data_IF_982846464292
#
_entry.id   IF_982846464292
#
_cell.length_a   1.000
_cell.length_b   1.000
_cell.length_c   1.000
_cell.angle_alpha   90.00
_cell.angle_beta   90.00
_cell.angle_gamma   90.00
#
_symmetry.space_group_name_H-M   'P 1'
#
loop_
_entity.id
_entity.type
_entity.pdbx_description
1 polymer ?
#
# COMPACT_ATOMS: atom_id res chain seq x y z
N UNK A 1 0.77 -2.28 3.69
CA UNK A 1 1.43 -3.39 4.49
C UNK A 1 2.27 -3.38 5.88
N UNK A 2 2.47 -4.63 6.84
CA UNK A 2 3.33 -4.54 7.59
C UNK A 2 4.18 -5.51 7.38
N UNK A 3 5.77 -4.47 7.26
CA UNK A 3 7.23 -5.24 6.92
C UNK A 3 7.87 -5.47 7.79
N UNK A 4 8.82 -6.59 8.33
CA UNK A 4 9.64 -6.39 9.24
C UNK A 4 11.42 -7.09 8.77
N UNK A 5 12.20 -6.63 9.57
CA UNK A 5 12.61 -4.87 9.76
C UNK A 5 12.89 -4.19 8.93
N UNK A 6 13.26 -3.00 9.08
CA UNK A 6 13.84 -2.30 8.05
C UNK A 6 15.09 -2.36 7.13
N UNK A 7 16.24 -3.46 7.51
CA UNK A 7 16.88 -4.41 6.58
C UNK A 7 16.88 -5.53 5.81
N UNK A 8 14.92 -5.84 6.24
CA UNK A 8 14.34 -7.08 4.72
C UNK A 8 13.21 -5.63 4.52
N UNK A 9 13.56 -4.34 3.56
CA UNK A 9 12.41 -3.73 2.82
C UNK A 9 12.06 -4.73 1.89
N UNK A 10 10.62 -4.71 1.93
CA UNK A 10 9.55 -5.42 1.09
C UNK A 10 8.90 -6.87 1.50
N UNK A 11 9.69 -7.29 2.59
CA UNK A 11 9.18 -8.40 3.20
C UNK A 11 8.17 -8.39 3.68
N UNK A 12 6.98 -9.33 3.54
CA UNK A 12 5.86 -8.88 4.28
C UNK A 12 5.77 -9.88 5.50
N UNK A 13 5.85 -8.72 6.80
CA UNK A 13 5.72 -9.94 7.98
C UNK A 13 4.14 -10.24 8.77
N UNK A 14 3.23 -9.73 7.97
CA UNK A 14 1.54 -9.78 8.19
C UNK A 14 0.81 -8.92 7.21
N UNK A 15 -0.39 -9.69 7.49
CA UNK A 15 -1.58 -9.11 6.64
C UNK A 15 -2.29 -9.11 8.19
N UNK A 16 -3.46 -8.69 8.55
CA UNK A 16 -4.48 -8.64 9.85
C UNK A 16 -4.60 -9.90 10.30
N UNK A 17 -4.96 -11.29 9.08
CA UNK A 17 -5.39 -12.17 9.18
C UNK A 17 -3.90 -12.91 9.45
N UNK A 18 -2.90 -12.40 9.79
CA UNK A 18 -1.87 -13.24 10.37
C UNK A 18 -1.78 -12.93 11.74
N UNK A 19 -2.24 -12.48 12.51
CA UNK A 19 -2.71 -12.32 13.83
C UNK A 19 -3.45 -13.06 14.78
N UNK A 20 -4.24 -13.97 13.76
CA UNK A 20 -5.14 -14.62 14.57
C UNK A 20 -6.19 -14.37 14.98
N UNK A 21 -6.55 -14.90 15.96
CA UNK A 21 -7.85 -14.39 17.35
C UNK A 21 -7.40 -13.30 18.08
N UNK A 22 -5.90 -13.61 18.55
CA UNK A 22 -5.71 -13.08 19.80
C UNK A 22 -4.37 -12.22 19.90
N UNK A 23 -3.95 -12.51 17.87
CA UNK A 23 -2.82 -11.01 17.93
C UNK A 23 -3.06 -9.93 18.96
N UNK A 24 -2.49 -8.93 19.08
CA UNK A 24 -1.94 -7.65 19.27
C UNK A 24 -1.13 -6.31 18.61
N UNK A 25 -1.68 -5.27 18.73
CA UNK A 25 0.00 -4.48 18.44
C UNK A 25 0.31 -4.04 19.68
N UNK A 26 1.54 -3.47 20.00
CA UNK A 26 2.37 -3.13 21.18
C UNK A 26 3.63 -2.37 20.83
N UNK A 27 3.25 -1.22 21.50
CA UNK A 27 4.75 0.14 21.25
C UNK A 27 6.08 -0.73 22.12
N UNK A 28 6.67 0.12 21.52
CA UNK A 28 8.34 -0.29 22.21
C UNK A 28 8.32 -1.38 23.53
N UNK A 29 7.25 -0.09 24.52
CA UNK A 29 7.54 -0.32 25.94
C UNK A 29 6.82 -1.55 26.54
N UNK A 30 5.91 -2.52 25.32
CA UNK A 30 4.87 -3.50 25.18
C UNK A 30 3.66 -3.00 25.73
N UNK A 31 3.03 -1.82 25.45
CA UNK A 31 2.14 -1.28 25.98
C UNK A 31 0.91 -1.55 24.78
N UNK A 32 -0.31 -1.67 25.29
CA UNK A 32 -0.88 -1.98 23.89
C UNK A 32 -1.89 -0.68 23.17
N UNK A 33 -1.21 -1.30 21.94
CA UNK A 33 -1.69 0.10 20.97
C UNK A 33 -2.99 -0.04 20.18
N UNK A 34 -2.96 -1.52 19.91
CA UNK A 34 -4.31 -2.21 19.06
C UNK A 34 -4.66 -3.87 19.11
N UNK A 35 -5.29 -3.87 19.33
CA UNK A 35 -6.03 -5.37 19.18
C UNK A 35 -7.20 -5.76 18.80
N UNK A 36 -7.69 -6.99 18.47
CA UNK A 36 -8.50 -7.26 17.72
C UNK A 36 -8.11 -7.21 16.35
N UNK A 37 -6.49 -7.51 15.78
CA UNK A 37 -5.84 -6.70 14.39
C UNK A 37 -6.20 -7.68 13.52
N UNK A 38 -6.86 -8.75 13.68
CA UNK A 38 -7.63 -9.59 12.17
C UNK A 38 -8.79 -9.09 11.87
N UNK A 39 -9.28 -8.25 12.77
CA UNK A 39 -10.62 -7.26 12.51
C UNK A 39 -10.15 -5.98 12.06
N UNK A 40 -9.01 -5.79 11.66
CA UNK A 40 -8.44 -4.10 11.43
C UNK A 40 -8.48 -4.25 10.12
N UNK A 41 -8.66 -3.16 9.61
CA UNK A 41 -8.13 -2.53 8.58
C UNK A 41 -6.46 -2.76 8.15
N UNK A 42 -5.69 -3.07 7.04
CA UNK A 42 -4.28 -2.58 7.26
C UNK A 42 -4.06 -1.31 7.33
N UNK A 43 -4.96 -0.35 7.04
CA UNK A 43 -4.66 1.01 7.01
C UNK A 43 -5.06 1.34 8.92
N UNK A 44 -6.26 1.12 9.62
CA UNK A 44 -5.73 1.20 10.86
C UNK A 44 -4.78 0.88 11.48
N UNK A 45 -4.07 -0.36 11.42
CA UNK A 45 -2.95 -1.31 11.77
C UNK A 45 -1.64 0.37 11.12
N UNK A 46 -1.66 0.28 10.10
CA UNK A 46 -0.89 1.18 10.15
C UNK A 46 -0.45 2.80 10.51
N UNK A 47 -2.02 3.13 10.50
CA UNK A 47 -1.95 4.70 11.29
C UNK A 47 -1.91 4.66 13.02
N UNK A 48 -1.68 3.30 13.36
CA UNK A 48 -1.70 3.31 14.67
C UNK A 48 -0.32 3.46 15.09
N UNK A 49 0.39 2.31 14.03
CA UNK A 49 1.86 2.12 14.12
C UNK A 49 2.72 3.43 14.28
N UNK A 50 2.40 4.64 13.17
CA UNK A 50 2.81 5.47 12.66
C UNK A 50 2.38 6.53 14.14
N UNK A 51 1.29 6.32 14.15
CA UNK A 51 1.07 7.69 15.63
C UNK A 51 2.02 7.09 16.83
N UNK A 52 1.96 6.01 17.12
CA UNK A 52 3.02 5.82 18.30
C UNK A 52 4.36 5.96 18.06
N UNK A 53 5.19 5.80 16.79
CA UNK A 53 6.12 6.25 16.60
C UNK A 53 6.33 7.45 17.02
N UNK A 54 5.40 8.60 16.28
CA UNK A 54 5.29 10.37 16.32
C UNK A 54 5.40 10.23 17.79
N UNK A 55 4.53 10.06 18.92
CA UNK A 55 4.32 9.85 20.23
C UNK A 55 6.13 9.43 20.39
N UNK A 56 6.52 9.13 20.02
CA UNK A 56 8.11 8.49 20.49
C UNK A 56 8.19 7.15 21.38
N UNK A 57 7.14 6.60 21.01
CA UNK A 57 6.57 4.85 21.82
C UNK A 57 6.94 3.97 20.77
N UNK A 58 7.66 4.29 19.62
CA UNK A 58 8.33 3.18 18.56
C UNK A 58 9.80 2.48 19.06
N UNK A 59 9.73 1.46 18.12
CA UNK A 59 11.50 0.85 18.00
C UNK A 59 12.30 1.57 18.17
N UNK A 60 13.53 1.46 17.52
CA UNK A 60 15.12 2.43 17.24
C UNK A 60 14.60 2.25 16.06
N UNK A 61 13.99 1.25 14.87
CA UNK A 61 13.77 1.08 13.77
C UNK A 61 12.44 1.96 12.95
N UNK A 62 11.40 2.34 13.63
CA UNK A 62 10.51 2.86 13.33
C UNK A 62 9.20 2.33 13.43
N UNK A 63 9.35 1.17 14.85
CA UNK A 63 8.44 0.29 13.98
C UNK A 63 7.50 0.09 15.62
N UNK A 64 6.87 -0.90 15.73
CA UNK A 64 6.24 -1.88 16.83
C UNK A 64 6.07 -3.06 16.89
N UNK A 65 5.59 -3.65 17.62
CA UNK A 65 5.38 -5.35 18.11
C UNK A 65 4.40 -6.04 17.63
N UNK A 66 4.35 -6.72 16.95
CA UNK A 66 2.97 -7.79 16.77
C UNK A 66 3.10 -9.32 17.36
N UNK A 67 2.26 -9.01 18.30
CA UNK A 67 2.57 -9.98 19.64
C UNK A 67 1.49 -11.11 19.24
N UNK A 68 1.60 -12.24 18.57
CA UNK A 68 1.13 -13.26 18.48
C UNK A 68 1.24 -14.40 19.39
N UNK A 69 2.08 -14.35 20.39
CA UNK A 69 2.46 -15.59 21.29
C UNK A 69 0.88 -16.01 22.42
N UNK A 70 -0.05 -15.09 21.89
CA UNK A 70 -1.31 -15.82 22.57
C UNK A 70 -1.88 -16.74 22.44
N UNK A 71 -1.73 -16.70 20.73
CA UNK A 71 -2.51 -17.63 20.01
C UNK A 71 -1.78 -19.35 20.57
N UNK A 72 -0.62 -19.27 20.38
CA UNK A 72 0.05 -20.40 20.34
C UNK A 72 0.26 -21.35 21.95
N UNK A 73 0.05 -20.29 23.03
CA UNK A 73 -0.42 -20.64 24.28
C UNK A 73 -1.23 -21.77 24.57
N UNK A 74 -2.04 -22.15 23.55
CA UNK A 74 -3.72 -23.22 23.91
C UNK A 74 -3.29 -23.74 23.13
N UNK A 75 -3.40 -25.75 24.03
CA UNK A 75 -2.90 -27.18 23.30
C UNK A 75 -3.61 -26.81 21.92
N UNK A 76 -4.94 -26.81 22.09
CA UNK A 76 -5.58 -27.38 20.72
C UNK A 76 -5.56 -25.98 19.67
N UNK A 77 -6.33 -24.94 20.16
CA UNK A 77 -6.37 -23.94 18.69
C UNK A 77 -5.14 -23.10 18.23
N UNK A 78 -3.77 -23.30 19.50
CA UNK A 78 -2.88 -23.02 18.90
C UNK A 78 -2.14 -23.82 17.70
N UNK A 79 -2.68 -25.33 17.19
CA UNK A 79 -2.22 -26.37 16.34
C UNK A 79 -2.63 -25.42 14.99
N UNK A 80 -4.33 -25.66 15.31
CA UNK A 80 -4.93 -24.85 14.55
C UNK A 80 -4.35 -23.65 13.67
N UNK A 81 -4.06 -22.72 14.04
CA UNK A 81 -3.26 -21.27 13.99
C UNK A 81 -1.69 -21.62 13.40
N UNK A 82 -0.67 -22.15 13.89
CA UNK A 82 0.45 -22.46 13.26
C UNK A 82 0.30 -23.29 11.93
N UNK A 83 -0.87 -24.26 11.92
CA UNK A 83 -0.97 -24.80 10.48
C UNK A 83 -1.97 -23.83 9.67
N UNK A 84 -2.81 -23.03 10.22
CA UNK A 84 -3.02 -21.85 9.36
C UNK A 84 -1.91 -20.74 8.68
N UNK A 85 -1.28 -21.15 9.48
CA UNK A 85 0.21 -20.13 8.84
C UNK A 85 1.14 -20.69 8.25
N UNK A 86 1.34 -21.97 8.14
CA UNK A 86 2.04 -22.43 7.17
C UNK A 86 1.69 -23.11 6.48
N UNK A 87 0.14 -23.23 6.28
CA UNK A 87 -0.78 -23.29 4.80
C UNK A 87 -0.95 -22.57 3.93
N UNK A 88 -1.66 -21.55 4.55
CA UNK A 88 -2.57 -20.40 3.94
C UNK A 88 -1.17 -18.88 3.95
N UNK A 89 -0.43 -19.17 4.70
CA UNK A 89 0.44 -17.89 4.79
C UNK A 89 2.02 -18.46 4.63
N UNK A 90 2.48 -19.53 3.86
CA UNK A 90 3.82 -20.14 3.80
C UNK A 90 4.92 -19.23 3.63
N UNK A 91 4.70 -18.18 2.52
CA UNK A 91 5.47 -17.64 2.28
C UNK A 91 5.97 -16.70 3.29
N UNK A 92 5.02 -16.29 3.88
CA UNK A 92 5.16 -15.13 4.73
C UNK A 92 6.29 -16.15 5.83
N UNK A 93 5.89 -17.13 6.48
CA UNK A 93 6.72 -17.79 7.26
C UNK A 93 7.73 -18.27 7.21
N UNK A 94 7.90 -18.43 5.57
CA UNK A 94 9.66 -18.27 5.45
C UNK A 94 10.49 -17.04 5.67
N UNK A 95 9.80 -16.20 4.61
CA UNK A 95 10.26 -14.67 5.61
C UNK A 95 11.05 -14.43 6.89
N UNK A 96 9.42 -14.52 7.64
CA UNK A 96 9.32 -14.64 9.11
C UNK A 96 10.92 -14.99 9.38
N UNK A 97 10.50 -16.64 9.45
CA UNK A 97 11.89 -17.53 9.64
C UNK A 97 13.15 -16.93 9.13
N UNK A 98 13.62 -16.21 8.10
CA UNK A 98 14.82 -15.91 7.87
C UNK A 98 15.41 -14.51 8.17
N UNK A 99 14.29 -13.88 8.05
CA UNK A 99 14.29 -12.30 8.83
C UNK A 99 14.27 -12.61 10.34
N UNK A 100 14.00 -13.01 11.17
CA UNK A 100 13.60 -12.99 12.46
C UNK A 100 13.81 -14.31 13.47
N UNK A 101 14.36 -15.35 12.56
CA UNK A 101 14.52 -16.71 13.54
C UNK A 101 13.39 -17.43 13.90
N UNK A 102 13.82 -18.21 14.14
CA UNK A 102 13.38 -19.86 14.77
C UNK A 102 11.86 -19.20 15.50
N UNK A 103 12.56 -18.69 16.38
CA UNK A 103 11.38 -18.43 17.42
C UNK A 103 10.45 -17.27 17.02
N UNK A 104 10.23 -16.83 15.99
CA UNK A 104 9.53 -15.29 16.03
C UNK A 104 8.56 -16.50 14.79
N UNK A 105 8.96 -17.37 13.82
CA UNK A 105 8.52 -18.25 13.37
C UNK A 105 7.61 -19.26 13.77
N UNK A 106 7.69 -19.54 15.08
CA UNK A 106 7.13 -20.53 15.97
C UNK A 106 5.69 -19.29 16.84
N UNK A 107 5.92 -18.17 16.40
CA UNK A 107 4.91 -17.13 17.19
C UNK A 107 5.66 -17.50 18.88
N UNK A 108 6.60 -17.33 19.26
CA UNK A 108 7.35 -17.52 20.70
C UNK A 108 7.67 -16.43 21.12
N UNK A 109 8.11 -15.70 20.51
CA UNK A 109 8.34 -14.16 20.04
C UNK A 109 7.82 -13.27 19.64
N UNK A 110 7.46 -11.73 20.03
CA UNK A 110 7.16 -10.87 19.04
C UNK A 110 7.89 -10.41 17.53
N UNK A 111 6.58 -10.01 16.73
CA UNK A 111 7.89 -9.43 15.32
C UNK A 111 7.75 -8.17 15.49
N UNK A 112 8.77 -7.35 15.25
CA UNK A 112 9.07 -5.91 14.94
C UNK A 112 8.45 -5.59 13.49
N UNK A 113 7.28 -5.13 13.41
CA UNK A 113 6.70 -4.35 12.26
C UNK A 113 6.63 -3.13 11.95
N UNK A 114 6.85 -2.85 11.02
CA UNK A 114 6.77 -1.29 10.77
C UNK A 114 5.65 -1.36 9.25
N UNK A 115 4.49 -0.18 9.12
CA UNK A 115 4.09 -0.13 7.82
C UNK A 115 5.11 0.16 7.16
N UNK A 116 5.46 -0.77 5.61
CA UNK A 116 5.50 -0.52 4.39
C UNK A 116 4.55 0.19 2.83
N UNK A 117 4.97 1.28 2.43
CA UNK A 117 4.70 1.46 1.12
C UNK A 117 4.50 -0.09 -0.21
N UNK A 118 3.43 -0.48 -0.44
CA UNK A 118 3.08 -1.77 -0.94
C UNK A 118 2.18 -1.63 -2.71
N UNK A 119 1.48 -0.85 -2.67
CA UNK A 119 0.52 -0.46 -3.59
C UNK A 119 -0.19 0.97 -3.38
N UNK A 120 -0.26 1.74 -4.90
CA UNK A 120 -0.94 2.90 -4.63
C UNK A 120 -2.39 2.32 -5.28
N UNK A 121 -3.25 3.14 -4.37
CA UNK A 121 -4.75 3.19 -4.93
C UNK A 121 -5.01 4.71 -5.46
N UNK A 122 -5.03 4.77 -6.98
CA UNK A 122 -5.37 5.31 -7.48
C UNK A 122 -4.34 5.59 -8.71
N UNK A 123 -4.70 7.05 -9.65
CA UNK A 123 -4.10 6.32 -10.89
C UNK A 123 -4.69 7.20 -12.21
N UNK A 124 -4.37 6.75 -13.61
CA UNK A 124 -5.27 7.63 -14.59
C UNK A 124 -6.37 6.63 -14.41
N UNK A 125 -7.23 7.35 -14.46
CA UNK A 125 -8.93 7.47 -14.80
C UNK A 125 -9.02 6.53 -15.78
N UNK A 126 -9.84 5.80 -15.80
CA UNK A 126 -10.22 4.72 -17.60
C UNK A 126 -11.29 4.39 -17.38
N UNK A 127 -11.91 3.77 -18.25
CA UNK A 127 -13.50 3.53 -18.21
C UNK A 127 -13.26 1.83 -18.21
N UNK A 128 -14.33 1.13 -18.64
CA UNK A 128 -14.55 -0.67 -18.17
C UNK A 128 -13.74 -1.02 -19.61
N UNK A 129 -12.91 -0.91 -20.48
CA UNK A 129 -11.94 -1.26 -21.44
C UNK A 129 -10.21 -0.80 -21.26
N UNK A 130 -10.03 0.28 -20.03
CA UNK A 130 -8.91 0.34 -19.66
C UNK A 130 -8.43 1.85 -20.43
N UNK A 131 -9.77 2.46 -21.52
CA UNK A 131 -9.30 3.89 -22.22
C UNK A 131 -9.03 4.58 -21.17
N UNK A 132 -8.08 5.70 -21.28
CA UNK A 132 -8.08 7.18 -20.29
C UNK A 132 -9.51 7.54 -20.43
N UNK A 133 -9.71 8.44 -19.64
CA UNK A 133 -10.92 9.42 -19.76
C UNK A 133 -10.70 10.70 -18.92
N UNK A 134 -11.02 11.62 -19.69
CA UNK A 134 -10.66 13.25 -19.50
C UNK A 134 -11.91 13.50 -17.94
N UNK A 135 -11.11 13.81 -17.17
CA UNK A 135 -11.89 14.50 -16.15
C UNK A 135 -13.14 15.75 -16.28
N UNK A 136 -12.34 15.97 -16.95
CA UNK A 136 -13.85 17.79 -17.59
C UNK A 136 -14.96 17.25 -18.55
N UNK A 137 -14.79 16.69 -19.78
CA UNK A 137 -15.34 16.23 -20.76
C UNK A 137 -15.74 14.91 -20.32
N UNK A 138 -15.11 14.19 -19.49
CA UNK A 138 -15.43 12.80 -19.64
C UNK A 138 -15.23 11.87 -21.27
N UNK A 139 -14.86 12.16 -22.05
CA UNK A 139 -14.54 11.49 -23.03
C UNK A 139 -12.86 10.55 -23.03
N UNK A 140 -13.29 9.83 -24.18
CA UNK A 140 -11.85 9.13 -23.83
C UNK A 140 -10.74 9.75 -24.65
N UNK A 141 -9.77 9.30 -23.82
CA UNK A 141 -8.20 10.48 -24.23
C UNK A 141 -8.04 9.41 -25.31
N UNK A 142 -8.18 9.74 -26.93
CA UNK A 142 -7.60 8.65 -27.64
C UNK A 142 -6.06 8.27 -27.55
N UNK A 143 -6.07 6.92 -27.70
CA UNK A 143 -4.89 6.05 -27.61
C UNK A 143 -3.67 6.17 -26.83
N UNK A 144 -4.57 6.54 -25.68
CA UNK A 144 -4.28 6.57 -24.11
C UNK A 144 -5.12 5.50 -23.44
N UNK A 145 -4.22 4.39 -23.09
CA UNK A 145 -4.47 2.87 -21.97
C UNK A 145 -3.73 3.33 -20.93
N UNK A 146 -4.52 2.41 -19.69
CA UNK A 146 -4.15 2.00 -18.54
C UNK A 146 -4.43 1.24 -17.83
N UNK A 147 -3.73 0.32 -17.27
CA UNK A 147 -4.01 -1.01 -16.65
C UNK A 147 -3.29 -1.32 -15.17
N UNK A 148 -3.54 -2.35 -14.30
CA UNK A 148 -2.70 -2.36 -13.55
C UNK A 148 -2.40 -0.95 -12.36
N UNK A 149 -1.25 -0.93 -11.59
CA UNK A 149 -1.08 0.00 -10.24
C UNK A 149 -1.15 1.35 -10.90
N UNK A 150 -0.70 1.54 -12.44
CA UNK A 150 -1.08 2.78 -13.01
C UNK A 150 -2.63 3.62 -13.46
N UNK A 151 -3.08 2.64 -12.94
CA UNK A 151 -5.02 2.48 -13.29
C UNK A 151 -5.24 3.15 -12.02
N UNK A 152 -6.13 3.91 -12.05
CA UNK A 152 -7.18 4.13 -10.88
C UNK A 152 -8.52 4.03 -10.80
N UNK A 153 -9.60 3.71 -9.44
CA UNK A 153 -10.54 3.61 -9.56
C UNK A 153 -11.22 2.05 -9.37
N UNK A 154 -10.84 1.34 -9.73
CA UNK A 154 -11.27 -0.18 -8.99
C UNK A 154 -11.28 -0.59 -7.90
N UNK A 155 -10.49 -0.22 -7.37
CA UNK A 155 -10.22 -0.31 -5.54
C UNK A 155 -10.72 0.46 -4.66
N UNK A 156 -11.62 1.64 -4.92
CA UNK A 156 -12.06 2.48 -4.51
C UNK A 156 -11.24 3.32 -3.44
N UNK A 157 -11.44 3.52 -2.09
CA UNK A 157 -10.35 4.13 -0.93
C UNK A 157 -9.24 2.91 -0.44
N UNK A 158 -9.69 1.44 -0.30
CA UNK A 158 -8.95 0.89 0.04
C UNK A 158 -8.74 -0.69 -0.49
N UNK A 159 -7.55 -1.44 -1.11
CA UNK A 159 -7.20 -2.53 -1.58
C UNK A 159 -7.48 -3.66 -0.61
N UNK A 160 -8.37 -4.57 -1.51
CA UNK A 160 -8.02 -6.18 -0.56
C UNK A 160 -6.64 -6.48 -1.15
N UNK A 161 -6.73 -7.51 -0.20
CA UNK A 161 -5.10 -8.27 0.07
C UNK A 161 -5.57 -9.49 -1.67
N UNK A 162 -4.25 -9.13 -2.46
CA UNK A 162 -4.27 -9.87 -3.61
C UNK A 162 -4.33 -9.69 -4.93
N UNK A 163 -6.16 -8.74 -4.79
CA UNK A 163 -6.97 -8.65 -5.57
C UNK A 163 -6.11 -7.91 -6.75
N UNK A 164 -4.62 -6.74 -6.69
CA UNK A 164 -4.12 -6.19 -7.53
C UNK A 164 -3.62 -7.45 -8.77
N UNK A 165 -3.00 -8.45 -8.46
CA UNK A 165 -2.42 -9.51 -9.12
C UNK A 165 -3.86 -10.27 -10.31
N UNK A 166 -4.83 -9.94 -9.86
CA UNK A 166 -6.14 -10.28 -10.30
C UNK A 166 -6.46 -8.93 -11.69
N UNK A 167 -6.50 -7.81 -10.96
CA UNK A 167 -6.26 -6.64 -11.66
C UNK A 167 -5.67 -6.49 -12.95
N UNK A 168 -4.58 -6.66 -12.93
CA UNK A 168 -3.52 -6.28 -13.57
C UNK A 168 -3.71 -7.31 -15.53
N UNK A 169 -3.63 -8.79 -15.14
CA UNK A 169 -4.15 -9.02 -16.87
C UNK A 169 -5.59 -9.21 -16.69
N UNK A 170 -6.15 -8.69 -16.19
CA UNK A 170 -8.04 -8.20 -16.51
C UNK A 170 -7.82 -7.24 -17.44
N UNK A 171 -7.70 -6.13 -16.72
CA UNK A 171 -7.59 -4.55 -17.46
C UNK A 171 -6.10 -4.56 -18.14
N UNK A 172 -5.19 -5.40 -17.78
CA UNK A 172 -4.45 -5.26 -19.43
C UNK A 172 -4.77 -5.89 -20.39
N UNK A 173 -5.76 -7.15 -20.48
CA UNK A 173 -5.81 -7.76 -21.44
C UNK A 173 -7.36 -6.88 -21.96
N UNK A 174 -7.89 -6.19 -21.43
CA UNK A 174 -8.88 -5.74 -22.03
C UNK A 174 -8.43 -4.44 -22.81
N UNK A 175 -7.71 -3.28 -21.94
CA UNK A 175 -6.77 -2.72 -22.49
C UNK A 175 -6.13 -2.62 -23.98
N UNK A 176 -5.41 -3.92 -24.11
CA UNK A 176 -4.33 -4.28 -25.12
C UNK A 176 -5.57 -4.29 -25.96
N UNK A 177 -6.81 -5.18 -25.66
CA UNK A 177 -7.54 -5.18 -27.20
C UNK A 177 -8.18 -4.25 -27.60
N UNK A 178 -8.41 -2.91 -27.00
CA UNK A 178 -8.99 -1.87 -26.97
C UNK A 178 -7.90 -0.75 -27.92
N UNK A 179 -6.71 -1.34 -27.39
CA UNK A 179 -5.45 -0.35 -28.21
C UNK A 179 -5.49 -1.19 -29.66
N UNK A 180 -5.55 -2.83 -29.69
CA UNK A 180 -5.63 -3.23 -30.95
C UNK A 180 -6.63 -3.10 -31.95
N UNK A 181 -7.73 -2.68 -31.32
CA UNK A 181 -9.17 -2.00 -32.32
C UNK A 181 -8.95 -1.03 -32.83
N UNK A 182 -8.17 0.13 -32.33
CA UNK A 182 -7.77 1.36 -33.36
C UNK A 182 -6.67 0.93 -34.45
N UNK A 183 -5.96 0.11 -34.35
CA UNK A 183 -5.13 -0.71 -35.36
C UNK A 183 -5.55 -0.83 -37.06
N UNK A 184 -7.09 -0.11 -37.09
CA UNK A 184 -7.92 0.14 -38.69
C UNK A 184 -8.38 1.16 -38.98
N UNK A 185 -8.30 2.23 -37.70
CA UNK A 185 -8.65 3.44 -38.41
C UNK A 185 -7.72 3.86 -38.54
N UNK A 186 -7.64 4.52 -40.05
CA UNK A 186 -7.00 5.23 -40.30
C UNK A 186 -6.49 7.01 -39.31
N UNK A 187 -5.62 6.63 -38.77
CA UNK A 187 -5.50 8.10 -38.13
C UNK A 187 -5.03 9.25 -38.43
N UNK A 188 -6.34 9.68 -39.23
CA UNK A 188 -6.36 11.09 -39.78
C UNK A 188 -5.90 12.29 -39.15
N UNK A 189 -5.65 11.88 -37.25
CA UNK A 189 -4.97 12.84 -36.56
C UNK A 189 -3.06 12.67 -35.89
N UNK A 190 -2.56 11.37 -36.95
CA UNK A 190 -1.08 11.74 -36.64
C UNK A 190 -0.84 12.83 -37.67
N UNK A 191 -0.82 14.28 -37.29
CA UNK A 191 -0.39 15.18 -37.82
C UNK A 191 0.88 15.55 -37.18
N UNK A 192 1.23 16.23 -38.22
CA UNK A 192 2.88 17.28 -38.03
C UNK A 192 2.96 17.51 -36.98
N UNK A 193 2.12 17.85 -36.13
CA UNK A 193 2.14 18.50 -34.76
C UNK A 193 2.61 17.41 -33.85
N UNK A 194 2.27 16.13 -33.80
CA UNK A 194 2.72 14.93 -33.54
C UNK A 194 4.26 14.59 -33.20
N UNK A 195 4.57 14.60 -34.34
CA UNK A 195 6.36 14.52 -34.83
C UNK A 195 6.60 15.61 -33.85
N UNK A 196 6.26 16.91 -33.77
CA UNK A 196 6.96 18.38 -33.64
C UNK A 196 7.08 17.74 -32.10
N UNK A 197 6.34 17.72 -31.26
CA UNK A 197 5.75 17.29 -29.84
C UNK A 197 6.52 16.08 -29.40
N UNK A 198 7.03 15.06 -30.08
CA UNK A 198 8.01 13.81 -29.65
C UNK A 198 9.24 14.35 -30.29
N UNK A 199 9.71 15.23 -31.30
CA UNK A 199 10.57 15.96 -31.57
C UNK A 199 11.50 16.88 -30.51
N UNK A 200 10.53 17.87 -29.96
CA UNK A 200 11.05 18.67 -28.97
C UNK A 200 11.03 17.55 -27.32
N UNK A 201 10.35 17.04 -27.33
CA UNK A 201 10.61 15.95 -26.23
C UNK A 201 12.21 15.10 -26.26
N UNK A 202 12.75 14.51 -27.38
CA UNK A 202 13.61 13.92 -27.34
C UNK A 202 14.79 14.61 -27.41
N UNK A 203 14.78 16.21 -28.44
CA UNK A 203 15.65 17.57 -28.34
C UNK A 203 16.06 17.61 -26.86
N UNK A 204 14.59 17.84 -25.82
CA UNK A 204 14.96 17.74 -24.33
C UNK A 204 15.81 17.20 -23.46
N UNK A 205 15.97 15.69 -23.58
CA UNK A 205 16.70 14.99 -23.25
C UNK A 205 17.55 14.60 -23.86
N UNK A 206 17.74 14.54 -24.92
CA UNK A 206 19.32 14.98 -26.22
C UNK A 206 20.47 16.08 -25.01
N UNK A 207 19.64 17.12 -24.53
CA UNK A 207 20.08 18.47 -24.50
C UNK A 207 20.64 18.44 -22.96
N UNK A 208 20.05 17.44 -22.30
CA UNK A 208 20.54 17.16 -20.85
C UNK A 208 21.64 16.49 -20.79
N UNK A 209 22.31 15.34 -21.78
CA UNK A 209 23.78 14.87 -21.80
C UNK A 209 24.60 15.64 -21.46
N UNK A 210 25.49 15.38 -20.65
CA UNK A 210 26.66 15.75 -20.52
C UNK A 210 26.15 17.31 -19.46
N UNK A 211 25.39 17.24 -18.60
CA UNK A 211 24.75 18.49 -17.88
C UNK A 211 25.95 18.04 -16.67
N UNK A 212 26.96 19.50 -16.31
CA UNK A 212 27.21 19.53 -15.06
C UNK A 212 25.81 19.47 -13.89
N UNK A 213 26.56 19.50 -12.29
CA UNK A 213 25.92 19.69 -11.60
C UNK A 213 25.94 18.85 -9.93
N UNK A 214 25.69 19.70 -9.35
CA UNK A 214 26.24 18.83 -7.86
C UNK A 214 25.15 17.96 -7.20
N UNK A 215 24.08 17.58 -7.76
CA UNK A 215 23.48 16.42 -7.14
C UNK A 215 23.35 15.31 -7.97
N UNK A 216 23.11 13.87 -7.08
CA UNK A 216 22.88 13.07 -7.74
C UNK A 216 20.95 12.98 -7.88
N UNK A 217 20.95 12.05 -8.57
CA UNK A 217 19.44 11.85 -9.07
C UNK A 217 19.09 10.96 -7.87
N UNK A 218 19.52 9.74 -7.61
CA UNK A 218 19.08 8.90 -6.85
C UNK A 218 19.19 8.96 -5.29
N UNK A 219 20.33 10.26 -4.89
CA UNK A 219 20.19 10.70 -3.55
C UNK A 219 18.83 11.53 -3.17
N UNK A 220 18.53 12.46 -4.35
CA UNK A 220 16.93 13.27 -4.73
C UNK A 220 16.02 12.49 -4.32
N UNK A 221 16.39 10.91 -5.38
CA UNK A 221 14.82 10.06 -4.65
C UNK A 221 14.84 9.65 -3.85
N UNK A 222 15.97 9.11 -2.55
CA UNK A 222 16.01 8.89 -1.25
C UNK A 222 14.91 10.04 -0.27
N UNK A 223 16.28 10.94 -0.72
CA UNK A 223 15.29 12.47 0.14
C UNK A 223 13.76 12.53 -0.20
N UNK A 224 13.36 12.48 -1.47
CA UNK A 224 11.58 12.68 -2.07
C UNK A 224 11.23 11.62 -0.51
N UNK A 225 11.68 10.34 -1.13
CA UNK A 225 10.91 8.81 -0.18
C UNK A 225 10.62 9.27 1.02
N UNK A 226 11.88 9.84 1.99
CA UNK A 226 11.57 10.19 3.20
C UNK A 226 10.86 11.07 3.56
N UNK A 227 10.41 12.23 2.77
CA UNK A 227 10.15 13.87 2.81
C UNK A 227 8.60 13.18 2.94
N UNK A 228 7.96 11.80 1.53
CA UNK A 228 6.60 12.08 1.54
C UNK A 228 6.20 10.79 2.59
N UNK A 229 7.44 9.84 2.64
CA UNK A 229 7.00 9.33 4.04
C UNK A 229 6.24 10.02 4.97
N UNK A 230 7.23 11.40 5.50
CA UNK A 230 6.66 12.17 6.22
C UNK A 230 5.51 13.08 6.26
N UNK A 231 5.15 13.42 5.30
CA UNK A 231 3.90 13.79 4.82
C UNK A 231 3.07 13.67 4.48
N UNK A 232 2.98 12.69 3.57
CA UNK A 232 2.18 12.04 2.45
C UNK A 232 2.00 10.54 2.76
N UNK A 233 2.76 9.59 3.27
CA UNK A 233 2.49 8.49 3.97
C UNK A 233 1.51 8.25 5.18
N UNK A 234 1.80 6.83 5.36
CA UNK A 234 0.13 6.51 6.23
C UNK A 234 -0.62 7.10 6.70
N UNK A 235 -0.28 8.12 7.51
CA UNK A 235 -0.41 8.84 8.22
C UNK A 235 -0.78 10.86 8.26
N UNK A 236 -1.37 11.34 7.77
CA UNK A 236 -1.42 12.28 7.08
C UNK A 236 -1.85 13.85 7.82
N UNK A 237 -0.95 14.66 8.60
CA UNK A 237 -1.81 15.62 9.23
C UNK A 237 -1.41 16.81 8.39
N UNK A 238 -2.58 17.58 8.33
CA UNK A 238 -2.52 18.92 7.40
C UNK A 238 -1.25 19.45 7.37
N UNK A 239 -0.76 19.51 8.36
CA UNK A 239 0.96 20.50 8.63
C UNK A 239 1.99 19.73 7.86
N UNK A 240 1.76 18.26 7.87
CA UNK A 240 2.77 17.39 7.23
C UNK A 240 2.28 17.95 5.69
N UNK A 241 0.76 17.64 5.15
CA UNK A 241 1.05 17.52 3.87
C UNK A 241 1.59 19.05 3.21
N UNK A 242 1.18 20.03 4.05
CA UNK A 242 1.76 21.51 3.58
C UNK A 242 2.93 21.53 4.01
N UNK A 243 4.14 21.19 4.62
CA UNK A 243 5.73 21.25 5.15
C UNK A 243 5.78 19.90 4.07
N UNK A 244 5.63 19.10 3.47
CA UNK A 244 5.90 18.31 2.10
C UNK A 244 5.40 19.05 0.48
N UNK A 245 4.78 19.73 0.75
CA UNK A 245 4.60 20.60 -0.49
C UNK A 245 5.43 21.96 -0.68
N UNK A 246 5.83 22.61 0.70
CA UNK A 246 6.92 23.34 0.27
C UNK A 246 8.23 22.58 -0.23
N UNK A 247 8.35 21.49 0.41
CA UNK A 247 9.56 20.54 0.42
C UNK A 247 10.08 20.42 -1.25
N UNK A 248 9.07 20.22 -1.53
CA UNK A 248 8.27 19.62 -3.35
C UNK A 248 9.26 20.80 -3.89
N UNK A 249 8.34 22.25 -3.56
CA UNK A 249 8.96 23.16 -4.26
C UNK A 249 10.58 22.96 -4.45
N UNK A 250 11.67 22.62 -3.76
CA UNK A 250 12.82 22.71 -3.34
C UNK A 250 13.25 21.81 -4.33
N UNK A 251 12.49 20.09 -3.92
CA UNK A 251 12.83 19.23 -5.32
C UNK A 251 12.92 19.86 -6.71
N UNK A 252 11.95 20.42 -6.93
CA UNK A 252 11.68 20.77 -7.96
C UNK A 252 12.95 21.57 -9.14
N UNK A 253 13.52 22.76 -7.87
CA UNK A 253 14.35 23.83 -8.26
C UNK A 253 16.19 22.62 -8.23
N UNK A 254 16.27 21.88 -7.16
CA UNK A 254 17.33 20.86 -7.37
C UNK A 254 16.95 19.82 -8.55
N UNK A 255 16.22 19.56 -8.97
CA UNK A 255 16.06 18.53 -9.97
C UNK A 255 16.98 19.52 -11.27
N UNK A 256 16.99 20.82 -11.53
CA UNK A 256 17.93 21.07 -12.46
C UNK A 256 19.42 21.31 -12.52
N UNK A 257 20.10 20.96 -11.32
CA UNK A 257 21.10 20.72 -10.53
C UNK A 257 21.31 19.24 -10.31
N UNK A 258 20.73 18.05 -11.42
CA UNK A 258 21.09 17.15 -11.42
C UNK A 258 22.29 16.98 -12.54
N UNK A 259 23.35 15.96 -11.97
CA UNK A 259 24.71 15.95 -12.92
C UNK A 259 24.17 14.59 -13.99
N UNK A 260 24.29 14.80 -15.03
CA UNK A 260 23.85 13.73 -15.98
C UNK A 260 25.06 13.43 -16.82
N UNK A 261 25.60 12.20 -17.07
CA UNK A 261 26.48 11.71 -17.84
C UNK A 261 26.24 12.00 -19.16
N UNK A 262 27.29 12.16 -20.26
CA UNK A 262 27.41 12.47 -21.34
C UNK A 262 27.00 10.77 -22.34
N UNK A 263 26.98 9.39 -21.28
CA UNK A 263 26.94 8.04 -22.04
C UNK A 263 25.25 7.99 -22.86
N UNK A 264 25.80 7.65 -23.76
CA UNK A 264 24.44 7.94 -25.08
C UNK A 264 23.65 6.56 -24.73
N UNK A 265 24.58 4.90 -24.20
CA UNK A 265 23.90 4.21 -23.87
C UNK A 265 23.96 3.56 -22.31
N UNK A 266 22.43 3.15 -21.76
CA UNK A 266 22.23 2.51 -20.05
C UNK A 266 22.85 3.92 -19.42
N UNK A 267 22.77 5.15 -19.99
CA UNK A 267 22.52 6.03 -18.84
C UNK A 267 21.75 6.55 -17.59
N UNK A 268 22.28 5.72 -16.60
CA UNK A 268 21.46 5.25 -15.17
C UNK A 268 21.18 6.95 -14.68
N UNK A 269 22.30 7.55 -15.42
CA UNK A 269 22.10 9.22 -13.90
C UNK A 269 20.72 9.96 -15.25
N UNK A 270 20.98 10.00 -16.37
CA UNK A 270 19.40 10.00 -17.19
C UNK A 270 18.09 9.44 -16.31
N UNK A 271 18.47 8.19 -16.68
CA UNK A 271 16.94 7.18 -15.99
C UNK A 271 16.81 8.21 -14.52
N UNK A 272 17.83 8.15 -13.50
CA UNK A 272 17.81 8.53 -12.14
C UNK A 272 16.69 9.86 -12.49
N UNK A 273 17.08 10.82 -13.12
CA UNK A 273 16.68 12.05 -13.31
C UNK A 273 15.07 11.91 -13.98
N UNK A 274 15.00 11.23 -15.05
CA UNK A 274 13.79 11.03 -15.55
C UNK A 274 12.63 10.30 -13.96
N UNK A 275 13.12 9.86 -13.48
CA UNK A 275 12.85 8.90 -12.72
C UNK A 275 12.06 9.56 -11.31
N UNK A 276 12.97 10.62 -10.90
CA UNK A 276 13.01 11.57 -10.10
C UNK A 276 11.68 12.78 -10.11
N UNK A 277 12.14 13.09 -11.76
CA UNK A 277 11.26 14.03 -11.96
C UNK A 277 9.59 13.60 -12.38
N UNK A 278 9.43 12.29 -12.73
CA UNK A 278 8.19 11.91 -12.50
C UNK A 278 7.64 11.34 -11.45
N UNK A 279 8.32 11.11 -10.21
CA UNK A 279 8.16 10.45 -8.82
C UNK A 279 7.49 12.23 -8.58
N UNK A 280 7.97 13.27 -8.77
CA UNK A 280 7.74 14.71 -8.22
C UNK A 280 6.13 14.68 -8.65
N UNK A 281 6.02 14.86 -9.81
CA UNK A 281 4.75 14.85 -10.69
C UNK A 281 3.69 14.26 -9.68
N UNK A 282 4.40 13.08 -9.40
CA UNK A 282 3.18 11.94 -9.16
C UNK A 282 3.16 12.43 -7.77
N UNK A 283 4.19 13.02 -6.78
CA UNK A 283 4.01 12.53 -5.35
C UNK A 283 3.01 14.51 -5.15
N UNK A 284 3.26 15.59 -6.33
CA UNK A 284 2.37 16.64 -6.04
C UNK A 284 0.60 15.91 -6.06
N UNK A 285 0.47 15.16 -7.11
CA UNK A 285 -0.80 15.26 -7.38
C UNK A 285 -1.69 14.22 -6.05
N UNK A 286 -0.70 13.49 -5.54
CA UNK A 286 -0.65 13.06 -4.10
C UNK A 286 -1.26 13.62 -2.96
N UNK A 287 -0.46 14.58 -2.89
CA UNK A 287 -0.10 15.19 -1.98
C UNK A 287 -1.58 16.91 -1.96
N UNK A 288 -1.59 17.09 -2.91
CA UNK A 288 -3.02 17.77 -3.29
C UNK A 288 -4.23 17.44 -3.15
N UNK A 289 -3.99 16.42 -3.88
CA UNK A 289 -5.64 15.68 -3.77
C UNK A 289 -5.64 14.91 -1.92
N UNK A 290 -4.60 14.03 -1.62
CA UNK A 290 -4.86 14.56 -0.05
C UNK A 290 -4.89 15.58 0.97
N UNK A 291 -4.39 16.86 0.75
CA UNK A 291 -4.78 18.23 1.33
C UNK A 291 -6.26 17.90 1.36
N UNK A 292 -6.75 17.96 -0.49
CA UNK A 292 -7.93 18.25 -0.35
C UNK A 292 -9.23 17.60 0.38
N UNK A 293 -8.93 16.12 0.53
CA UNK A 293 -10.05 15.29 1.54
C UNK A 293 -9.53 15.85 2.55
N UNK A 294 -10.22 15.80 3.51
CA UNK A 294 -10.14 16.45 4.94
C UNK A 294 -10.47 15.22 5.53
N UNK A 295 -11.50 14.49 5.49
CA UNK A 295 -11.96 13.14 6.11
C UNK A 295 -11.28 11.96 5.68
N UNK A 296 -10.71 11.20 6.68
CA UNK A 296 -10.29 9.82 6.70
C UNK A 296 -11.25 8.90 6.01
N UNK A 297 -10.49 8.20 4.73
CA UNK A 297 -11.67 7.11 4.17
C UNK A 297 -10.37 6.37 3.53
N UNK A 298 -10.69 4.89 3.99
CA UNK A 298 -9.15 3.61 3.41
C UNK A 298 -8.49 3.77 4.15
N UNK A 299 -7.60 3.68 3.17
CA UNK A 299 -6.09 3.71 3.18
C UNK A 299 -5.53 5.50 3.11
N UNK A 300 -6.57 6.32 2.82
CA UNK A 300 -6.00 7.90 3.32
C UNK A 300 -7.06 8.02 5.14
N UNK A 301 -6.03 8.17 5.67
CA UNK A 301 -6.10 8.59 7.45
C UNK A 301 -5.56 10.14 7.59
N UNK A 302 -5.85 10.87 7.76
CA UNK A 302 -6.07 11.94 8.34
C UNK A 302 -5.80 12.29 10.12
N UNK A 303 -4.66 12.99 10.55
CA UNK A 303 -4.74 12.70 11.93
C UNK A 303 -5.06 13.97 12.43
N UNK A 304 -5.85 14.80 11.52
CA UNK A 304 -6.13 16.26 11.97
C UNK A 304 -7.55 15.94 11.39
N UNK A 305 -8.20 15.51 10.72
CA UNK A 305 -9.67 15.35 10.43
C UNK A 305 -10.62 14.50 11.18
N UNK A 306 -12.04 14.30 10.94
CA UNK A 306 -13.03 13.69 11.47
C UNK A 306 -13.04 12.41 10.33
N UNK A 307 -13.65 11.23 11.37
CA UNK A 307 -13.71 10.04 10.64
C UNK A 307 -15.07 10.09 9.50
N UNK A 308 -15.12 10.24 8.40
CA UNK A 308 -15.99 10.20 7.03
C UNK A 308 -17.07 9.58 7.88
N UNK A 309 -18.28 10.31 8.60
CA UNK A 309 -19.33 9.25 8.35
C UNK A 309 -20.02 9.44 6.91
N UNK A 310 -19.51 7.95 6.62
CA UNK A 310 -19.72 7.31 4.84
C UNK A 310 -21.53 7.39 5.20
N UNK A 311 -22.29 7.61 5.87
CA UNK A 311 -23.43 8.08 6.35
C UNK A 311 -24.06 8.87 6.13
N UNK A 312 -23.74 9.48 6.10
CA UNK A 312 -24.56 11.61 5.86
C UNK A 312 -23.89 12.37 5.02
N UNK A 313 -22.74 12.05 4.74
CA UNK A 313 -21.43 13.18 3.42
C UNK A 313 -22.39 12.27 2.35
N UNK A 314 -22.33 13.42 1.19
CA UNK A 314 -21.70 12.94 -0.15
C UNK A 314 -20.84 12.42 -0.64
N UNK A 315 -20.54 11.47 -1.01
CA UNK A 315 -19.65 10.87 -1.58
C UNK A 315 -19.17 10.89 -2.67
N UNK A 316 -17.64 11.37 -2.57
CA UNK A 316 -16.42 11.99 -3.64
C UNK A 316 -15.32 11.01 -3.70
N UNK A 317 -15.31 11.40 -5.19
CA UNK A 317 -13.63 11.04 -5.29
C UNK A 317 -12.58 12.20 -5.85
N UNK A 318 -11.52 12.50 -5.17
CA UNK A 318 -10.55 13.41 -5.61
C UNK A 318 -9.63 13.05 -6.91
N UNK A 319 -10.19 13.93 -7.76
CA UNK A 319 -9.26 14.04 -8.88
C UNK A 319 -7.98 15.06 -9.29
N UNK A 320 -7.15 15.00 -9.78
CA UNK A 320 -5.89 16.15 -10.09
C UNK A 320 -6.27 16.24 -11.71
N UNK A 321 -6.21 17.08 -12.91
CA UNK A 321 -5.70 17.59 -13.59
C UNK A 321 -5.08 18.68 -13.98
N UNK A 322 -4.58 18.84 -15.30
CA UNK A 322 -3.89 20.06 -15.69
C UNK A 322 -5.19 20.92 -16.58
N UNK A 323 -5.18 22.58 -15.78
CA UNK A 323 -6.22 23.38 -16.56
C UNK A 323 -5.29 23.83 -18.03
N UNK A 324 -5.73 24.20 -18.99
CA UNK A 324 -5.29 24.51 -20.25
C UNK A 324 -3.70 26.22 -20.27
N UNK A 325 -3.19 26.17 -18.79
CA UNK A 325 -2.41 27.10 -18.63
C UNK A 325 -1.60 25.83 -17.48
N UNK A 326 -1.68 24.61 -17.67
CA UNK A 326 -0.34 23.43 -17.24
C UNK A 326 -0.67 23.76 -15.71
N UNK A 327 -1.93 24.83 -14.86
CA UNK A 327 -1.56 24.19 -13.70
C UNK A 327 -2.30 23.14 -13.31
N UNK A 328 -1.67 22.42 -12.25
CA UNK A 328 -2.17 21.57 -11.64
C UNK A 328 -3.48 21.59 -10.22
N UNK A 329 -4.71 21.49 -11.26
CA UNK A 329 -5.86 21.47 -10.32
C UNK A 329 -6.68 20.10 -9.73
N UNK A 330 -7.48 20.41 -9.17
CA UNK A 330 -8.12 19.35 -8.07
C UNK A 330 -9.76 19.41 -8.16
N UNK A 331 -10.82 18.25 -8.71
CA UNK A 331 -11.63 18.25 -8.78
C UNK A 331 -12.46 17.51 -7.86
N UNK A 332 -13.83 17.35 -7.39
CA UNK A 332 -14.51 16.64 -6.23
C UNK A 332 -15.43 16.12 -7.76
N UNK A 333 -15.32 14.53 -7.48
CA UNK A 333 -16.63 14.09 -8.85
C UNK A 333 -17.08 12.88 -7.77
N UNK A 334 -18.67 13.50 -7.75
CA UNK A 334 -19.51 13.22 -6.92
C UNK A 334 -19.52 11.60 -7.08
N UNK A 335 -19.98 11.25 -5.98
CA UNK A 335 -20.26 9.29 -6.54
C UNK A 335 -21.54 9.07 -5.70
N UNK A 336 -22.16 7.61 -5.96
CA UNK A 336 -23.62 7.49 -5.72
C UNK A 336 -23.60 7.42 -3.95
N UNK A 337 -24.30 7.72 -3.51
CA UNK A 337 -24.12 7.70 -1.93
C UNK A 337 -24.15 5.95 -1.43
N UNK A 338 -23.78 5.05 -0.58
CA UNK A 338 -24.05 4.48 -0.31
C UNK A 338 -25.55 3.83 0.60
N UNK A 339 -26.33 3.05 0.09
CA UNK A 339 -27.85 3.05 0.81
C UNK A 339 -26.91 2.60 2.62
N UNK A 340 -28.10 3.45 3.17
CA UNK A 340 -27.27 3.80 4.99
C UNK A 340 -27.55 2.58 5.46
N UNK A 341 -28.74 1.65 5.32
CA UNK A 341 -29.03 0.34 5.45
C UNK A 341 -27.79 -0.74 5.81
N UNK A 342 -27.14 -0.49 4.55
CA UNK A 342 -25.46 -1.38 4.25
C UNK A 342 -24.69 -1.06 5.51
N UNK A 343 -24.39 0.09 5.30
CA UNK A 343 -23.62 0.69 6.24
C UNK A 343 -24.08 0.81 7.75
N UNK A 344 -25.04 0.72 8.37
CA UNK A 344 -25.49 0.55 9.29
C UNK A 344 -25.30 -0.67 9.84
N UNK A 345 -25.76 -1.69 9.01
CA UNK A 345 -25.49 -3.03 9.14
C UNK A 345 -24.39 -3.97 9.07
N UNK A 346 -23.30 -2.96 8.75
CA UNK A 346 -21.74 -3.11 8.72
C UNK A 346 -21.00 -2.56 9.70
N UNK A 347 -21.59 -1.44 10.74
CA UNK A 347 -21.06 -0.48 11.56
C UNK A 347 -21.71 -1.98 12.83
N UNK A 348 -22.86 -2.41 12.90
CA UNK A 348 -23.33 -2.89 14.21
C UNK A 348 -22.73 -4.16 13.94
N UNK A 349 -22.52 -5.05 12.79
CA UNK A 349 -21.71 -5.90 12.69
C UNK A 349 -20.42 -6.25 13.01
N UNK A 350 -19.36 -5.42 12.74
CA UNK A 350 -18.22 -4.64 13.15
C UNK A 350 -17.81 -4.76 14.99
N UNK A 351 -18.93 -3.56 15.40
CA UNK A 351 -18.98 -3.53 16.31
C UNK A 351 -19.16 -4.61 17.36
N UNK A 352 -20.06 -5.87 17.07
CA UNK A 352 -19.97 -7.14 17.67
C UNK A 352 -19.55 -7.64 17.34
N UNK A 353 -18.63 -8.18 16.39
CA UNK A 353 -17.20 -8.67 16.21
C UNK A 353 -16.27 -7.87 17.40
N UNK A 354 -15.81 -7.00 17.46
CA UNK A 354 -14.71 -6.24 18.13
C UNK A 354 -15.13 -6.65 19.54
N UNK A 355 -16.73 -6.24 20.02
CA UNK A 355 -16.65 -6.88 21.15
C UNK A 355 -16.84 -7.84 21.74
N UNK A 356 -17.24 -9.33 20.97
CA UNK A 356 -17.20 -11.16 21.11
C UNK A 356 -15.40 -11.13 21.34
N UNK A 357 -14.58 -10.00 20.33
CA UNK A 357 -13.18 -10.57 20.85
C UNK A 357 -12.90 -9.89 22.13
N UNK A 358 -13.15 -8.58 22.54
CA UNK A 358 -13.01 -8.36 23.84
C UNK A 358 -13.50 -9.61 24.97
N UNK A 359 -14.50 -9.71 25.12
CA UNK A 359 -14.85 -10.53 25.42
C UNK A 359 -14.54 -11.91 25.41
N UNK A 360 -13.85 -12.53 24.73
CA UNK A 360 -13.14 -13.77 24.33
C UNK A 360 -12.10 -13.64 25.32
N UNK A 361 -11.15 -12.52 24.91
CA UNK A 361 -10.00 -12.35 26.11
C UNK A 361 -9.79 -12.47 27.34
N UNK A 362 -10.93 -11.98 27.94
CA UNK A 362 -11.23 -12.07 29.60
C UNK A 362 -11.51 -13.25 30.09
N UNK A 363 -12.11 -14.58 28.97
CA UNK A 363 -12.70 -15.60 29.46
C UNK A 363 -11.14 -16.56 30.00
N UNK A 364 -11.60 -17.71 30.87
CA UNK A 364 -10.40 -18.25 30.93
C UNK A 364 -9.64 -19.26 29.63
N UNK A 365 -8.42 -19.56 29.86
CA UNK A 365 -7.52 -20.20 29.03
C UNK A 365 -8.53 -21.28 28.53
N UNK A 366 -8.81 -22.34 28.93
CA UNK A 366 -9.42 -23.30 28.77
C UNK A 366 -10.58 -23.21 27.77
N UNK A 367 -11.49 -21.86 28.32
CA UNK A 367 -12.71 -21.80 27.24
C UNK A 367 -12.32 -20.84 26.55
N UNK A 368 -11.55 -20.17 26.07
CA UNK A 368 -11.10 -19.60 24.78
C UNK A 368 -10.55 -20.29 23.79
N UNK A 369 -9.69 -21.75 24.58
CA UNK A 369 -9.42 -22.56 23.40
C UNK A 369 -10.40 -23.44 22.67
N UNK A 370 -11.25 -23.88 23.57
CA UNK A 370 -12.55 -24.90 23.13
C UNK A 370 -13.30 -23.40 21.68
N UNK A 371 -13.48 -22.25 21.99
CA UNK A 371 -14.00 -21.24 20.98
C UNK A 371 -12.92 -21.25 19.88
N UNK A 372 -12.00 -20.68 20.23
CA UNK A 372 -11.16 -20.41 19.38
C UNK A 372 -10.61 -22.06 18.36
N UNK A 373 -10.76 -23.30 18.40
CA UNK A 373 -10.64 -24.71 17.97
C UNK A 373 -11.91 -24.59 17.36
N UNK A 374 -13.22 -24.22 17.79
CA UNK A 374 -14.42 -24.29 16.84
C UNK A 374 -14.64 -23.30 15.78
N UNK A 375 -13.68 -22.15 16.05
CA UNK A 375 -13.57 -20.94 14.86
C UNK A 375 -12.70 -21.35 13.95
N UNK A 376 -11.57 -21.98 14.02
CA UNK A 376 -10.29 -22.32 13.36
C UNK A 376 -11.06 -23.60 12.48
N UNK A 377 -11.93 -24.52 13.13
CA UNK A 377 -12.53 -25.72 12.72
C UNK A 377 -13.98 -25.44 11.63
N UNK A 378 -14.43 -24.30 11.50
CA UNK A 378 -15.12 -23.86 10.72
C UNK A 378 -14.33 -22.78 9.29
N UNK A 379 -13.44 -22.78 9.60
CA UNK A 379 -12.55 -21.71 8.47
C UNK A 379 -11.56 -22.66 7.72
N UNK A 380 -11.28 -23.83 8.38
CA UNK A 380 -10.15 -24.35 7.94
C UNK A 380 -10.85 -26.17 7.83
N UNK A 381 -12.18 -26.39 7.94
CA UNK A 381 -12.23 -27.81 7.68
C UNK A 381 -11.42 -28.25 8.80
N UNK A 382 -12.19 -29.57 8.72
CA UNK A 382 -11.45 -30.84 10.00
C UNK A 382 -10.00 -30.90 9.48
N UNK A 383 -9.24 -30.38 10.01
CA UNK A 383 -7.65 -30.89 10.40
C UNK A 383 -6.92 -31.69 11.32
N UNK A 384 -7.13 -32.89 10.62
CA UNK A 384 -6.93 -34.17 11.99
C UNK A 384 -5.75 -34.00 12.95
N UNK A 385 -5.79 -34.05 14.03
CA UNK A 385 -4.59 -33.09 15.26
C UNK A 385 -3.58 -34.44 15.41
N UNK A 386 -4.05 -35.71 14.70
CA UNK A 386 -2.95 -37.02 14.96
C UNK A 386 -2.06 -37.15 14.14
N UNK A 387 -1.76 -36.28 13.19
CA UNK A 387 -0.65 -36.45 12.10
C UNK A 387 0.26 -35.16 11.80
N UNK A 388 0.30 -34.15 12.44
CA UNK A 388 0.90 -32.75 11.95
C UNK A 388 2.32 -32.86 12.65
N UNK A 389 2.94 -33.97 12.10
CA UNK A 389 4.59 -33.36 12.58
C UNK A 389 4.17 -32.75 11.39
N UNK A 390 5.14 -30.95 11.95
CA UNK A 390 5.39 -29.85 11.13
C UNK A 390 5.84 -30.69 9.64
N UNK A 391 5.77 -30.64 8.56
CA UNK A 391 6.41 -30.53 7.64
C UNK A 391 7.51 -30.04 7.60
N UNK A 392 8.59 -30.59 8.30
CA UNK A 392 10.13 -29.78 7.68
C UNK A 392 9.57 -29.35 6.15
N UNK A 393 9.93 -27.87 5.74
CA UNK A 393 10.28 -27.62 4.78
C UNK A 393 11.57 -27.83 4.44
N UNK A 394 11.87 -28.73 3.60
CA UNK A 394 13.27 -28.94 2.95
C UNK A 394 13.65 -28.11 2.65
N UNK A 395 14.44 -27.00 2.83
CA UNK A 395 15.21 -25.78 1.96
C UNK A 395 15.66 -26.30 0.83
N UNK A 396 15.36 -25.99 -0.47
CA UNK A 396 16.09 -26.11 -1.43
C UNK A 396 17.56 -26.51 -1.17
N UNK A 397 18.66 -27.17 -0.97
CA UNK A 397 20.25 -27.08 -0.67
C UNK A 397 20.87 -26.51 -1.53
N UNK A 398 20.45 -25.55 -2.41
CA UNK A 398 21.08 -23.94 -2.84
C UNK A 398 21.03 -23.17 -1.91
N UNK A 399 20.19 -23.39 -1.24
CA UNK A 399 20.22 -21.60 -0.48
C UNK A 399 21.29 -21.94 0.96
N UNK A 400 21.36 -23.58 1.54
CA UNK A 400 22.36 -23.54 2.42
C UNK A 400 23.82 -23.39 2.40
N UNK A 401 24.15 -23.40 0.74
CA UNK A 401 25.50 -23.04 0.30
C UNK A 401 25.63 -22.03 0.26
N UNK A 402 25.50 -21.24 0.13
CA UNK A 402 25.61 -19.37 0.29
C UNK A 402 25.32 -18.61 1.92
N UNK A 403 24.83 -19.58 2.59
CA UNK A 403 24.97 -19.06 4.13
C UNK A 403 25.77 -19.42 5.16
N UNK A 404 26.84 -20.33 4.51
CA UNK A 404 28.22 -20.86 5.01
C UNK A 404 29.09 -20.47 4.39
#
# INVERSE_FOLDING_TARGET
CLTSPPSYEGLLAGEPATAGFLGVIRDAGGKLILDSVMLRTRAECAAAIVKAVEDGRGTERDGCYLDLTANVKAERSGVYYRNFLETSLSSVMVTVRQALGRAAAECKEQWEIRPGAHYSMGGIRVDEFGSAVSIESRDRVEGLFAAGQAMGGVFGANRLGSTSLSEGPIFGTRAGRAAAALRGKKNEHFTSRNTDAFEIRLNHYRGLLGRSGDKAGSSLIRELQRAAWKGIGPARPRTGIEKFLRQWANFRHDAKKIAISDEGLWNQSLINYVEFVNMLDTADAIAISALQREDSLGAHIRLDGGTTSVLFEKAYSVSTYFDEEMNLKVGRLPRPPTPWQRVLTHILRDRKRKLGMKILRLLPVSLQDRILEKRYRAVMGNVELDGVKPKSVEMPQEIEREAA
#
